data_IF_810740206281
#
_entry.id   IF_810740206281
#
_cell.length_a   1.000
_cell.length_b   1.000
_cell.length_c   1.000
_cell.angle_alpha   90.00
_cell.angle_beta   90.00
_cell.angle_gamma   90.00
#
_symmetry.space_group_name_H-M   'P 1'
#
loop_
_entity.id
_entity.type
_entity.pdbx_description
1 polymer ?
#
# COMPACT_ATOMS: atom_id res chain seq x y z
N UNK A 1 -12.73 12.50 25.30
CA UNK A 1 -10.85 12.81 25.26
C UNK A 1 -10.81 11.77 23.94
N UNK A 2 -11.20 11.85 23.02
CA UNK A 2 -10.93 10.69 22.24
C UNK A 2 -9.66 11.78 20.84
N UNK A 3 -8.23 11.43 21.24
CA UNK A 3 -7.14 11.82 20.26
C UNK A 3 -7.41 10.59 19.28
N UNK A 4 -8.03 11.13 18.32
CA UNK A 4 -8.49 10.07 16.67
C UNK A 4 -7.66 9.93 15.91
N UNK A 5 -6.51 9.44 16.37
CA UNK A 5 -5.69 9.33 15.33
C UNK A 5 -6.00 8.12 14.03
N UNK A 6 -5.16 7.89 13.20
CA UNK A 6 -5.72 6.54 12.12
C UNK A 6 -4.91 5.46 12.69
N UNK A 7 -5.57 4.46 12.84
CA UNK A 7 -4.83 3.21 13.15
C UNK A 7 -4.52 2.05 11.76
N UNK A 8 -3.55 1.22 12.16
CA UNK A 8 -3.09 0.13 11.22
C UNK A 8 -4.52 -0.07 10.20
N UNK A 9 -5.63 -0.71 10.69
CA UNK A 9 -6.90 -1.15 10.19
C UNK A 9 -7.42 -0.22 9.84
N UNK A 10 -7.34 1.49 9.65
CA UNK A 10 -7.96 2.19 8.98
C UNK A 10 -7.48 2.53 7.89
N UNK A 11 -6.43 2.61 7.75
CA UNK A 11 -5.58 2.64 5.92
C UNK A 11 -6.27 1.28 5.05
N UNK A 12 -6.59 2.11 3.78
CA UNK A 12 -7.20 1.28 3.01
C UNK A 12 -5.86 0.50 2.09
N UNK A 13 -5.21 -0.57 2.54
CA UNK A 13 -4.20 -1.26 2.09
C UNK A 13 -4.43 -1.32 1.13
N UNK A 14 -3.53 -1.37 0.18
CA UNK A 14 -3.72 -1.94 -1.34
C UNK A 14 -3.70 -3.76 -1.36
N UNK A 15 -5.08 -4.34 -0.63
CA UNK A 15 -5.83 -5.65 -0.63
C UNK A 15 -6.97 -5.76 -0.97
N UNK A 16 -7.49 -6.73 -1.42
CA UNK A 16 -8.78 -7.19 -1.45
C UNK A 16 -10.15 -6.73 -0.27
N UNK A 17 -9.14 -8.04 0.58
CA UNK A 17 -9.99 -8.13 2.12
C UNK A 17 -9.28 -7.34 3.18
N UNK A 18 -9.89 -6.90 4.55
CA UNK A 18 -9.85 -6.63 4.96
C UNK A 18 -8.47 -6.91 5.92
N UNK A 19 -7.42 -6.27 6.37
CA UNK A 19 -6.21 -6.22 6.70
C UNK A 19 -6.10 -6.72 7.89
N UNK A 20 -6.19 -7.48 8.61
CA UNK A 20 -6.02 -7.71 10.26
C UNK A 20 -4.51 -8.01 10.64
N UNK A 21 -3.78 -8.05 10.02
CA UNK A 21 -2.14 -8.04 10.36
C UNK A 21 -1.49 -7.65 9.06
N UNK A 22 -0.51 -7.47 9.35
CA UNK A 22 0.74 -7.37 8.08
C UNK A 22 1.01 -8.58 7.32
N UNK A 23 1.18 -9.64 8.09
CA UNK A 23 0.41 -11.08 7.33
C UNK A 23 0.07 -11.21 5.83
N UNK A 24 -1.22 -10.23 6.08
CA UNK A 24 -2.61 -10.06 4.91
C UNK A 24 -1.78 -9.42 3.63
N UNK A 25 -0.68 -8.52 3.89
CA UNK A 25 0.31 -7.60 2.90
C UNK A 25 1.18 -9.04 2.36
N UNK A 26 0.49 -10.25 1.90
CA UNK A 26 1.59 -10.89 0.84
C UNK A 26 1.31 -10.77 -0.37
N UNK A 27 2.37 -11.30 -1.19
CA UNK A 27 2.63 -10.68 -2.35
C UNK A 27 0.73 -11.66 -3.04
N UNK A 28 1.09 -12.68 -2.74
CA UNK A 28 -0.51 -12.89 -3.52
C UNK A 28 -1.23 -12.20 -3.26
N UNK A 29 -2.04 -11.61 -2.33
CA UNK A 29 -2.88 -10.46 -2.14
C UNK A 29 -2.53 -8.96 -2.92
N UNK A 30 -1.92 -9.05 -2.37
CA UNK A 30 -1.38 -7.75 -3.33
C UNK A 30 -1.12 -7.69 -4.76
N UNK A 31 -0.72 -8.67 -5.45
CA UNK A 31 -1.08 -9.46 -6.42
C UNK A 31 -2.37 -9.49 -7.04
N UNK A 32 -3.07 -9.79 -6.30
CA UNK A 32 -4.73 -9.94 -6.82
C UNK A 32 -5.59 -8.92 -6.74
N UNK A 33 -5.13 -7.83 -5.99
CA UNK A 33 -5.43 -6.19 -5.96
C UNK A 33 -4.86 -5.59 -6.80
N UNK A 34 -3.75 -5.79 -7.27
CA UNK A 34 -3.24 -5.00 -8.50
C UNK A 34 -3.68 -5.62 -10.09
N UNK A 35 -3.86 -6.88 -10.22
CA UNK A 35 -4.50 -7.64 -11.13
C UNK A 35 -6.00 -7.07 -11.63
N UNK A 36 -6.26 -7.00 -10.60
CA UNK A 36 -8.23 -6.66 -10.40
C UNK A 36 -8.72 -5.18 -10.91
N UNK A 37 -9.52 -5.62 -12.20
CA UNK A 37 -9.58 -5.19 -13.30
C UNK A 37 -10.24 -4.08 -13.07
N UNK A 38 -11.31 -3.78 -11.82
CA UNK A 38 -12.40 -2.80 -11.54
C UNK A 38 -11.98 -1.81 -10.95
N UNK A 39 -10.33 -1.56 -10.47
CA UNK A 39 -9.74 -0.52 -10.09
C UNK A 39 -9.82 0.76 -10.40
N UNK A 40 -10.97 2.03 -9.94
CA UNK A 40 -11.54 2.89 -10.62
C UNK A 40 -10.14 3.85 -11.21
N UNK A 41 -8.57 3.81 -10.48
CA UNK A 41 -7.52 4.28 -11.53
C UNK A 41 -6.90 3.89 -12.64
N UNK A 42 -7.53 2.59 -12.84
CA UNK A 42 -7.50 1.81 -13.23
C UNK A 42 -7.19 1.51 -14.97
N UNK A 43 -8.46 2.08 -14.95
CA UNK A 43 -9.64 1.71 -16.37
C UNK A 43 -8.68 2.45 -17.53
N UNK A 44 -8.27 2.02 -18.56
CA UNK A 44 -7.09 2.11 -19.51
C UNK A 44 -5.94 2.83 -19.43
N UNK A 45 -5.57 2.53 -18.17
CA UNK A 45 -3.93 2.57 -18.28
C UNK A 45 -3.18 0.97 -17.79
N UNK A 46 -2.06 1.17 -18.54
CA UNK A 46 -1.48 -0.45 -18.73
C UNK A 46 -0.51 -0.57 -17.48
N UNK A 47 -0.43 -1.97 -17.20
CA UNK A 47 0.05 -2.16 -15.90
C UNK A 47 1.17 -1.57 -15.39
N UNK A 48 2.30 -1.20 -15.59
CA UNK A 48 3.26 -0.21 -15.60
C UNK A 48 2.40 1.13 -15.44
N UNK A 49 1.81 1.72 -15.53
CA UNK A 49 1.03 2.88 -15.21
C UNK A 49 0.94 2.97 -13.97
N UNK A 50 0.09 1.95 -13.36
CA UNK A 50 -0.90 1.34 -12.76
C UNK A 50 0.74 1.34 -11.23
N UNK A 51 1.23 -0.01 -11.69
CA UNK A 51 2.75 0.36 -10.61
C UNK A 51 3.39 1.70 -10.35
N UNK A 52 3.34 2.55 -11.25
CA UNK A 52 4.36 3.58 -10.80
C UNK A 52 3.49 4.50 -10.18
N UNK A 53 2.09 4.76 -10.22
CA UNK A 53 1.24 5.90 -9.84
C UNK A 53 0.64 4.60 -8.28
N UNK A 54 0.81 3.51 -7.90
CA UNK A 54 0.93 3.06 -6.62
C UNK A 54 2.11 3.01 -5.75
N UNK A 55 3.49 3.04 -6.69
CA UNK A 55 4.52 3.14 -5.44
C UNK A 55 4.99 4.71 -5.79
N UNK A 56 4.27 6.09 -6.44
CA UNK A 56 4.16 7.14 -5.62
C UNK A 56 3.27 7.22 -4.64
N UNK A 57 2.53 6.65 -4.56
CA UNK A 57 1.36 6.20 -3.07
C UNK A 57 1.83 6.46 -1.78
N UNK A 58 2.65 4.85 -2.00
CA UNK A 58 3.25 3.75 -0.94
C UNK A 58 4.42 3.94 -0.71
N UNK A 59 5.25 4.93 -1.53
CA UNK A 59 6.84 5.12 -1.41
C UNK A 59 6.72 5.54 0.03
N UNK A 60 8.26 4.95 0.94
CA UNK A 60 7.77 5.02 2.71
C UNK A 60 7.94 6.44 2.66
N UNK A 61 9.17 7.02 2.09
CA UNK A 61 9.40 8.53 2.60
C UNK A 61 8.20 9.32 2.13
N UNK A 62 7.56 9.04 1.26
CA UNK A 62 6.57 10.15 0.61
C UNK A 62 4.60 9.88 1.87
N UNK A 63 5.17 8.91 1.83
CA UNK A 63 3.94 8.42 2.81
C UNK A 63 3.90 8.68 4.35
N UNK A 64 5.37 8.65 4.71
CA UNK A 64 5.89 9.19 5.97
C UNK A 64 5.60 10.25 6.32
N UNK A 65 6.01 11.47 5.19
CA UNK A 65 6.38 12.59 5.56
C UNK A 65 4.42 13.33 5.61
N UNK A 66 3.62 12.73 4.73
CA UNK A 66 2.53 13.01 4.43
C UNK A 66 1.50 12.12 5.89
N UNK A 67 1.18 11.39 6.35
CA UNK A 67 0.13 10.76 6.91
C UNK A 67 0.80 10.03 8.30
N UNK A 68 2.37 9.79 8.87
CA UNK A 68 2.62 9.29 9.63
C UNK A 68 2.13 10.11 10.65
N UNK A 69 2.12 11.45 11.24
CA UNK A 69 1.84 12.47 11.80
C UNK A 69 0.39 11.95 12.31
N UNK A 70 -0.67 11.87 11.77
CA UNK A 70 -1.96 11.31 11.92
C UNK A 70 -2.14 9.84 12.56
N UNK A 71 -0.98 8.98 12.13
CA UNK A 71 -0.93 7.77 12.33
C UNK A 71 -0.84 8.04 14.13
N UNK A 72 -1.61 6.76 14.74
CA UNK A 72 -1.70 5.87 16.31
C UNK A 72 -0.11 5.89 16.67
N UNK A 73 0.02 6.34 17.92
CA UNK A 73 2.36 6.40 17.83
C UNK A 73 1.96 4.98 18.05
N UNK A 74 1.17 3.98 18.79
CA UNK A 74 0.94 2.40 18.95
C UNK A 74 1.44 1.47 17.55
N UNK A 75 0.30 2.12 16.83
CA UNK A 75 0.35 1.69 15.26
C UNK A 75 1.83 2.56 14.38
N UNK A 76 2.42 3.28 14.60
CA UNK A 76 3.52 3.28 13.55
C UNK A 76 4.39 2.81 13.32
N UNK A 77 4.90 1.86 14.04
CA UNK A 77 5.91 0.87 13.44
C UNK A 77 5.15 -0.08 12.82
N UNK A 78 4.01 -0.95 13.04
CA UNK A 78 3.18 -1.52 11.80
C UNK A 78 3.00 -0.94 11.08
N UNK A 79 2.22 0.27 10.27
CA UNK A 79 2.33 1.43 9.18
C UNK A 79 3.53 1.00 8.93
N UNK A 80 4.07 1.73 9.21
CA UNK A 80 5.68 1.95 8.62
C UNK A 80 6.13 0.82 7.71
N UNK A 81 5.90 -0.63 8.93
CA UNK A 81 6.50 -2.24 7.88
C UNK A 81 5.50 -2.04 7.04
N UNK A 82 4.09 -2.16 7.22
CA UNK A 82 3.43 -2.06 6.13
C UNK A 82 3.30 -1.67 4.84
N UNK A 83 3.86 -0.26 4.87
CA UNK A 83 3.77 0.66 3.96
C UNK A 83 5.68 0.03 3.07
N UNK A 84 6.46 -0.36 4.03
CA UNK A 84 7.68 -0.81 3.13
C UNK A 84 7.12 -2.37 2.67
N UNK A 85 6.58 -3.22 3.22
CA UNK A 85 5.92 -4.36 2.46
C UNK A 85 5.64 -3.72 0.86
N UNK A 86 4.89 -3.29 0.67
CA UNK A 86 4.09 -2.98 -0.11
C UNK A 86 4.63 -1.97 -1.34
N UNK A 87 5.67 -1.41 -0.59
CA UNK A 87 6.40 -0.73 -1.69
C UNK A 87 7.47 -1.37 -2.19
N UNK A 88 8.07 -2.50 -1.46
CA UNK A 88 9.14 -3.43 -1.87
C UNK A 88 8.08 -4.34 -3.33
N UNK A 89 6.94 -4.57 -2.79
CA UNK A 89 6.43 -5.31 -3.98
C UNK A 89 6.21 -4.87 -5.32
N UNK A 90 5.76 -3.48 -5.59
CA UNK A 90 5.65 -2.66 -6.24
C UNK A 90 7.35 -2.34 -6.93
N UNK A 91 8.70 -2.10 -6.61
CA UNK A 91 9.85 -2.24 -7.24
C UNK A 91 10.09 -3.46 -7.48
N UNK A 92 10.05 -4.36 -7.35
CA UNK A 92 10.11 -5.54 -7.71
C UNK A 92 9.70 -6.34 -9.04
N UNK A 93 8.05 -5.55 -9.12
CA UNK A 93 7.03 -5.42 -10.18
C UNK A 93 7.77 -4.74 -11.71
N UNK A 94 8.01 -3.50 -10.62
CA UNK A 94 8.66 -2.52 -11.76
C UNK A 94 10.07 -3.14 -12.23
N UNK A 95 10.81 -3.75 -11.44
CA UNK A 95 11.91 -3.96 -11.93
C UNK A 95 12.30 -5.36 -13.21
N UNK A 96 10.93 -5.72 -12.92
CA UNK A 96 11.02 -7.11 -13.85
C UNK A 96 10.10 -6.98 -14.90
N UNK A 97 9.11 -5.99 -15.10
CA UNK A 97 8.51 -5.62 -16.13
C UNK A 97 9.40 -5.10 -17.62
N UNK A 98 11.18 -4.91 -17.41
CA UNK A 98 11.90 -4.44 -18.15
C UNK A 98 12.76 -6.07 -18.56
N UNK A 99 12.16 -7.37 -18.65
CA UNK A 99 13.12 -7.47 -19.18
C UNK A 99 11.69 -8.76 -20.41
#
# INVERSE_FOLDING_TARGET
MTTEGVGFYDIPWPVLEDVTSLRALSYGNLMAFLAHLDRPRCRGKSLKTRIVSDLLLWHPDKFNQKFMEKVKLEDREAVSEGVDIVARFLIGLSDCEVA
#
